data_IF_526224291541
#
_entry.id   IF_526224291541
#
_cell.length_a   1.000
_cell.length_b   1.000
_cell.length_c   1.000
_cell.angle_alpha   90.00
_cell.angle_beta   90.00
_cell.angle_gamma   90.00
#
_symmetry.space_group_name_H-M   'P 1'
#
loop_
_entity.id
_entity.type
_entity.pdbx_description
1 polymer ?
#
# COMPACT_ATOMS: atom_id res chain seq x y z
N UNK A 1 -23.79 14.76 39.66
CA UNK A 1 -23.07 13.86 39.53
C UNK A 1 -22.93 12.78 38.70
N UNK A 2 -24.14 12.02 38.78
CA UNK A 2 -24.57 11.08 37.84
C UNK A 2 -24.41 11.49 36.73
N UNK A 3 -24.69 12.73 36.34
CA UNK A 3 -24.74 12.93 34.77
C UNK A 3 -23.74 13.21 34.30
N UNK A 4 -22.58 13.47 35.15
CA UNK A 4 -20.71 13.80 34.31
C UNK A 4 -20.55 12.39 34.27
N UNK A 5 -21.03 11.41 35.07
CA UNK A 5 -20.25 9.49 34.87
C UNK A 5 -21.02 9.22 34.07
N UNK A 6 -22.49 9.69 33.66
CA UNK A 6 -23.12 9.10 32.39
C UNK A 6 -22.30 9.92 31.20
N UNK A 7 -22.33 11.30 31.07
CA UNK A 7 -21.32 11.88 29.95
C UNK A 7 -20.31 11.21 29.77
N UNK A 8 -19.24 11.14 30.69
CA UNK A 8 -17.87 10.02 30.51
C UNK A 8 -18.32 8.74 29.48
N UNK A 9 -19.16 7.90 30.24
CA UNK A 9 -19.26 6.61 29.87
C UNK A 9 -19.62 7.02 28.21
N UNK A 10 -20.35 7.97 27.94
CA UNK A 10 -20.75 8.11 26.73
C UNK A 10 -19.98 8.12 26.08
N UNK A 11 -19.13 9.46 26.19
CA UNK A 11 -17.94 9.60 25.73
C UNK A 11 -17.41 8.36 25.21
N UNK A 12 -16.75 7.91 26.38
CA UNK A 12 -15.87 6.41 26.57
C UNK A 12 -16.55 5.44 25.18
N UNK A 13 -17.64 5.64 25.41
CA UNK A 13 -18.09 4.77 24.70
C UNK A 13 -18.29 5.08 22.69
N UNK A 14 -18.39 5.85 22.69
CA UNK A 14 -18.54 6.68 21.06
C UNK A 14 -16.95 6.84 20.64
N UNK A 15 -16.40 7.28 21.84
CA UNK A 15 -14.57 7.25 20.80
C UNK A 15 -13.84 5.73 21.05
N UNK A 16 -14.86 4.91 21.95
CA UNK A 16 -14.05 3.20 21.65
C UNK A 16 -14.60 2.24 20.31
N UNK A 17 -15.82 3.57 20.05
CA UNK A 17 -16.59 2.30 18.50
C UNK A 17 -15.72 3.68 17.09
N UNK A 18 -15.12 4.43 17.54
CA UNK A 18 -14.80 5.58 16.42
C UNK A 18 -12.86 4.80 16.57
N UNK A 19 -12.21 4.55 17.23
CA UNK A 19 -11.24 3.48 17.27
C UNK A 19 -11.55 2.46 16.66
N UNK A 20 -12.22 1.58 17.06
CA UNK A 20 -12.13 0.51 15.93
C UNK A 20 -12.87 0.53 14.81
N UNK A 21 -13.62 1.38 14.44
CA UNK A 21 -14.04 2.13 13.13
C UNK A 21 -12.32 2.43 12.28
N UNK A 22 -11.57 2.91 13.02
CA UNK A 22 -10.33 3.23 12.34
C UNK A 22 -9.48 2.35 12.06
N UNK A 23 -9.69 1.50 13.27
CA UNK A 23 -8.78 0.43 13.05
C UNK A 23 -9.33 -0.50 11.84
N UNK A 24 -10.78 -0.77 11.39
CA UNK A 24 -10.94 -1.63 10.34
C UNK A 24 -10.55 -0.65 9.32
N UNK A 25 -10.50 0.38 9.16
CA UNK A 25 -10.05 0.94 8.04
C UNK A 25 -8.73 1.10 7.76
N UNK A 26 -7.49 1.07 8.89
CA UNK A 26 -6.60 0.64 8.75
C UNK A 26 -5.84 -0.73 8.07
N UNK A 27 -6.79 -1.42 8.68
CA UNK A 27 -6.76 -3.14 8.23
C UNK A 27 -7.17 -3.07 6.88
N UNK A 28 -8.12 -2.36 6.35
CA UNK A 28 -8.13 -2.63 4.99
C UNK A 28 -7.42 -1.67 3.94
N UNK A 29 -6.99 -0.92 4.09
CA UNK A 29 -5.98 0.02 3.84
C UNK A 29 -4.80 -0.59 3.37
N UNK A 30 -4.10 -1.45 4.94
CA UNK A 30 -3.15 -2.29 4.26
C UNK A 30 -3.36 -3.39 3.63
N UNK A 31 -4.62 -4.02 3.54
CA UNK A 31 -4.80 -4.94 2.44
C UNK A 31 -4.29 -4.35 1.19
N UNK A 32 -5.17 -3.66 0.97
CA UNK A 32 -5.18 -2.74 -0.43
C UNK A 32 -3.31 -2.33 -0.92
N UNK A 33 -2.56 -1.82 0.05
CA UNK A 33 -1.39 -1.67 0.15
C UNK A 33 -0.47 -2.90 -0.36
N UNK A 34 -0.97 -3.70 0.29
CA UNK A 34 -0.35 -5.31 -0.55
C UNK A 34 -0.89 -5.58 -1.31
N UNK A 35 -1.68 -5.46 -1.72
CA UNK A 35 -2.17 -6.24 -3.12
C UNK A 35 -1.82 -5.52 -4.16
N UNK A 36 -1.51 -3.76 -3.71
CA UNK A 36 -0.76 -2.84 -5.16
C UNK A 36 0.39 -3.28 -4.75
N UNK A 37 1.70 -3.79 -3.94
CA UNK A 37 2.70 -4.13 -4.16
C UNK A 37 2.76 -5.33 -5.11
N UNK A 38 1.97 -6.03 -4.84
CA UNK A 38 2.01 -7.41 -5.57
C UNK A 38 1.94 -7.37 -7.10
N UNK A 39 0.71 -6.24 -7.13
CA UNK A 39 0.65 -5.79 -8.41
C UNK A 39 1.84 -5.24 -9.23
N UNK A 40 2.04 -4.27 -8.50
CA UNK A 40 3.74 -3.58 -9.43
C UNK A 40 4.48 -4.62 -9.01
N UNK A 41 4.86 -5.52 -8.34
CA UNK A 41 6.17 -6.49 -8.33
C UNK A 41 6.03 -7.53 -9.29
N UNK A 42 4.61 -7.70 -10.20
CA UNK A 42 4.14 -8.38 -10.91
C UNK A 42 4.36 -7.81 -12.38
N UNK A 43 4.06 -6.47 -12.05
CA UNK A 43 4.42 -5.80 -13.22
C UNK A 43 6.05 -4.88 -13.59
N UNK A 44 6.77 -5.43 -12.96
CA UNK A 44 7.83 -5.08 -12.63
C UNK A 44 8.91 -6.15 -13.41
N UNK A 45 8.49 -7.35 -12.51
CA UNK A 45 9.12 -8.93 -13.31
C UNK A 45 8.68 -9.06 -15.10
N UNK A 46 7.24 -8.20 -15.34
CA UNK A 46 7.31 -8.88 -16.70
C UNK A 46 8.03 -7.29 -17.76
N UNK A 47 7.82 -6.36 -17.00
CA UNK A 47 8.78 -5.15 -17.90
C UNK A 47 10.16 -5.94 -17.51
N UNK A 48 10.98 -6.10 -16.79
CA UNK A 48 11.98 -7.03 -16.83
C UNK A 48 12.68 -8.31 -17.40
N UNK A 49 11.28 -9.00 -18.00
CA UNK A 49 11.58 -10.22 -18.52
C UNK A 49 11.14 -9.38 -20.05
N UNK A 50 10.46 -8.75 -20.22
CA UNK A 50 10.53 -8.04 -21.49
C UNK A 50 11.65 -7.02 -22.29
N UNK A 51 12.24 -6.75 -21.44
CA UNK A 51 13.71 -5.92 -21.33
C UNK A 51 14.57 -7.08 -21.53
N UNK A 52 14.54 -8.11 -20.99
CA UNK A 52 15.41 -9.09 -20.78
C UNK A 52 15.35 -9.54 -22.32
N UNK A 53 14.16 -9.90 -22.52
CA UNK A 53 13.78 -10.86 -23.94
C UNK A 53 14.34 -9.75 -25.41
N UNK A 54 14.17 -8.78 -25.28
CA UNK A 54 14.42 -7.66 -26.52
C UNK A 54 15.68 -7.01 -26.48
N UNK A 55 15.39 -6.75 -25.14
CA UNK A 55 16.82 -5.83 -24.49
C UNK A 55 18.26 -6.13 -24.62
N UNK A 56 18.48 -7.85 -23.98
CA UNK A 56 18.73 -8.48 -24.28
C UNK A 56 19.55 -8.84 -25.26
N UNK A 57 19.07 -8.76 -26.56
CA UNK A 57 19.83 -9.13 -27.27
C UNK A 57 19.83 -7.39 -27.87
N UNK A 58 20.02 -6.36 -27.18
CA UNK A 58 20.23 -5.45 -27.35
C UNK A 58 21.43 -4.99 -26.85
N UNK A 59 22.20 -5.01 -26.81
CA UNK A 59 22.67 -4.73 -25.60
C UNK A 59 23.17 -3.49 -25.31
N UNK A 60 23.11 -3.53 -25.42
CA UNK A 60 22.96 -2.97 -24.56
C UNK A 60 24.20 -2.28 -24.70
N UNK A 61 24.44 -2.28 -25.01
CA UNK A 61 25.38 -1.63 -25.20
C UNK A 61 25.13 -0.59 -25.86
N UNK A 62 24.49 -1.11 -26.18
CA UNK A 62 24.56 0.08 -26.39
C UNK A 62 24.11 1.17 -26.04
N UNK A 63 23.57 0.73 -25.75
CA UNK A 63 23.21 1.09 -24.94
C UNK A 63 23.90 1.80 -24.22
N UNK A 64 24.52 1.87 -24.68
CA UNK A 64 25.20 2.61 -23.86
C UNK A 64 25.31 3.69 -23.76
N UNK A 65 25.26 3.52 -24.31
CA UNK A 65 25.48 4.47 -23.82
C UNK A 65 25.64 5.36 -23.72
N UNK A 66 25.43 5.59 -24.03
CA UNK A 66 25.48 6.22 -24.22
C UNK A 66 25.82 6.98 -24.26
N UNK A 67 25.46 7.24 -24.09
CA UNK A 67 25.06 8.60 -24.03
C UNK A 67 25.12 8.52 -23.32
N UNK A 68 25.23 9.05 -22.75
CA UNK A 68 24.98 9.32 -22.32
C UNK A 68 25.06 10.10 -22.31
#
# INVERSE_FOLDING_TARGET
>A
MQDRVERAEEQIAHLSKMVEELSDVAVEQSRRIERLERQLGLMMEREAEREFDSGGSVPLADQKPPHW
#
